data_IF_994967048006
#
_entry.id   IF_994967048006
#
_cell.length_a   1.000
_cell.length_b   1.000
_cell.length_c   1.000
_cell.angle_alpha   90.00
_cell.angle_beta   90.00
_cell.angle_gamma   90.00
#
_symmetry.space_group_name_H-M   'P 1'
#
loop_
_entity.id
_entity.type
_entity.pdbx_description
1 polymer ?
#
# COMPACT_ATOMS: atom_id res chain seq x y z
N UNK A 1 -77.05 -15.89 -23.06
CA UNK A 1 -75.86 -16.07 -22.20
C UNK A 1 -76.81 -15.60 -20.61
N UNK A 2 -77.15 -16.25 -19.99
CA UNK A 2 -77.92 -16.10 -18.98
C UNK A 2 -77.05 -14.92 -17.62
N UNK A 3 -78.19 -14.36 -16.96
CA UNK A 3 -77.83 -12.93 -16.19
C UNK A 3 -76.79 -13.61 -15.35
N UNK A 4 -76.79 -15.09 -15.00
CA UNK A 4 -75.84 -15.84 -13.81
C UNK A 4 -74.50 -15.75 -14.08
N UNK A 5 -74.40 -16.50 -15.96
CA UNK A 5 -73.16 -16.46 -16.30
C UNK A 5 -72.34 -15.17 -16.35
N UNK A 6 -73.18 -13.94 -16.70
CA UNK A 6 -72.60 -12.31 -16.66
C UNK A 6 -71.96 -12.23 -15.61
N UNK A 7 -72.57 -12.74 -14.09
CA UNK A 7 -71.85 -12.08 -12.93
C UNK A 7 -70.97 -13.34 -12.91
N UNK A 8 -71.04 -14.19 -12.95
CA UNK A 8 -69.75 -15.22 -13.23
C UNK A 8 -68.65 -14.32 -13.41
N UNK A 9 -68.97 -14.11 -14.73
CA UNK A 9 -67.60 -13.69 -15.95
C UNK A 9 -67.15 -12.61 -14.90
N UNK A 10 -67.88 -11.70 -14.75
CA UNK A 10 -67.60 -10.32 -14.31
C UNK A 10 -67.23 -10.56 -12.76
N UNK A 11 -67.53 -11.22 -11.95
CA UNK A 11 -66.96 -11.05 -10.85
C UNK A 11 -65.24 -12.22 -10.51
N UNK A 12 -65.09 -12.88 -11.67
CA UNK A 12 -63.83 -13.66 -12.25
C UNK A 12 -62.98 -12.73 -12.73
N UNK A 13 -63.67 -11.92 -13.69
CA UNK A 13 -62.58 -10.87 -14.47
C UNK A 13 -61.58 -9.98 -13.23
N UNK A 14 -63.00 -9.22 -12.30
CA UNK A 14 -62.67 -8.26 -11.21
C UNK A 14 -61.49 -9.29 -10.33
N UNK A 15 -61.45 -10.74 -9.90
CA UNK A 15 -60.66 -11.29 -9.13
C UNK A 15 -59.68 -10.93 -9.96
N UNK A 16 -59.74 -11.28 -10.96
CA UNK A 16 -58.17 -11.73 -12.30
C UNK A 16 -57.28 -10.47 -12.26
N UNK A 17 -58.12 -9.54 -12.39
CA UNK A 17 -57.73 -8.39 -12.36
C UNK A 17 -56.88 -7.83 -11.00
N UNK A 18 -57.97 -8.17 -9.99
CA UNK A 18 -57.68 -7.32 -8.36
C UNK A 18 -55.76 -8.61 -8.03
N UNK A 19 -56.06 -9.69 -8.57
CA UNK A 19 -54.51 -10.17 -8.03
C UNK A 19 -53.61 -10.24 -9.05
N UNK A 20 -53.65 -9.48 -10.51
CA UNK A 20 -52.66 -8.81 -11.44
C UNK A 20 -51.91 -7.65 -10.60
N UNK A 21 -52.87 -7.04 -10.14
CA UNK A 21 -52.30 -5.38 -9.65
C UNK A 21 -51.75 -5.94 -8.77
N UNK A 22 -52.03 -7.08 -7.95
CA UNK A 22 -51.32 -6.76 -6.39
C UNK A 22 -49.78 -7.58 -6.67
N UNK A 23 -49.70 -8.64 -8.18
CA UNK A 23 -48.77 -9.68 -7.83
C UNK A 23 -47.76 -8.02 -9.12
N UNK A 24 -48.48 -7.15 -9.49
CA UNK A 24 -47.56 -5.80 -10.19
C UNK A 24 -47.29 -5.07 -9.42
N UNK A 25 -47.93 -4.25 -8.04
CA UNK A 25 -47.35 -3.88 -7.03
C UNK A 25 -46.35 -4.16 -6.04
N UNK A 26 -46.40 -5.83 -6.06
CA UNK A 26 -45.63 -6.75 -5.35
C UNK A 26 -44.38 -7.35 -6.09
N UNK A 27 -44.03 -6.92 -7.54
CA UNK A 27 -43.35 -7.45 -8.62
C UNK A 27 -42.38 -5.49 -8.63
N UNK A 28 -42.97 -4.28 -8.51
CA UNK A 28 -42.62 -3.28 -8.72
C UNK A 28 -41.84 -2.91 -7.41
N UNK A 29 -42.28 -3.35 -6.37
CA UNK A 29 -41.63 -3.40 -4.80
C UNK A 29 -40.45 -3.96 -4.71
N UNK A 30 -40.23 -4.96 -5.79
CA UNK A 30 -39.13 -6.20 -5.65
C UNK A 30 -39.32 -7.18 -5.29
N UNK A 31 -40.27 -7.49 -4.70
CA UNK A 31 -41.12 -8.93 -4.14
C UNK A 31 -41.31 -9.87 -5.49
N UNK A 32 -40.30 -11.02 -5.15
CA UNK A 32 -40.42 -12.36 -5.96
C UNK A 32 -40.73 -13.81 -5.46
N UNK A 33 -41.26 -14.62 -6.28
CA UNK A 33 -41.13 -15.98 -5.48
C UNK A 33 -39.91 -16.97 -5.32
N UNK A 34 -39.08 -17.29 -5.04
CA UNK A 34 -38.04 -18.00 -5.21
C UNK A 34 -38.52 -18.94 -4.88
N UNK A 35 -38.22 -19.70 -6.14
CA UNK A 35 -38.65 -21.31 -6.85
C UNK A 35 -38.43 -21.87 -5.72
N UNK A 36 -36.92 -21.82 -5.76
CA UNK A 36 -35.60 -22.97 -5.00
C UNK A 36 -36.51 -23.57 -3.48
N UNK A 37 -36.68 -22.11 -2.67
CA UNK A 37 -36.73 -22.07 -1.44
C UNK A 37 -38.50 -21.95 -1.01
N UNK A 38 -39.78 -22.22 -2.27
CA UNK A 38 -41.07 -21.21 -2.11
C UNK A 38 -41.02 -20.47 -1.39
N UNK A 39 -40.32 -19.40 -1.16
CA UNK A 39 -40.84 -18.20 -0.02
C UNK A 39 -40.69 -16.88 -0.96
N UNK A 40 -41.97 -15.72 -0.75
CA UNK A 40 -41.33 -14.65 -1.40
C UNK A 40 -40.36 -14.02 -0.61
N UNK A 41 -39.33 -13.59 -1.28
CA UNK A 41 -38.32 -12.94 -0.70
C UNK A 41 -38.19 -11.14 -1.46
N UNK A 42 -37.74 -10.32 -1.09
CA UNK A 42 -37.24 -8.85 -1.90
C UNK A 42 -36.26 -9.19 -2.27
N UNK A 43 -36.09 -8.69 -3.65
CA UNK A 43 -34.75 -8.81 -4.54
C UNK A 43 -34.09 -7.70 -4.36
N UNK A 44 -32.21 -7.82 -4.02
CA UNK A 44 -31.22 -6.89 -3.86
C UNK A 44 -30.68 -7.03 -5.65
N UNK A 45 -29.69 -6.64 -5.58
CA UNK A 45 -28.80 -5.84 -6.97
C UNK A 45 -27.74 -5.77 -6.42
N UNK A 46 -26.81 -6.22 -8.10
CA UNK A 46 -24.83 -6.24 -8.03
C UNK A 46 -24.95 -4.91 -8.17
N UNK A 47 -24.03 -3.98 -8.32
CA UNK A 47 -22.97 -2.98 -9.30
C UNK A 47 -22.47 -3.06 -9.20
N UNK A 48 -21.38 -3.25 -10.72
CA UNK A 48 -19.71 -3.80 -11.21
C UNK A 48 -19.33 -2.42 -11.77
N UNK A 49 -18.37 -2.03 -11.34
CA UNK A 49 -17.39 -0.93 -11.91
C UNK A 49 -16.38 -1.42 -12.06
N UNK A 50 -15.87 -1.70 -13.98
CA UNK A 50 -14.76 -2.02 -14.43
C UNK A 50 -14.02 -1.83 -15.38
N UNK A 51 -12.55 -1.68 -15.28
CA UNK A 51 -12.34 -1.06 -16.25
C UNK A 51 -11.31 -2.07 -17.27
N UNK A 52 -11.53 -2.65 -18.15
CA UNK A 52 -12.17 -1.82 -19.24
C UNK A 52 -14.04 -1.79 -19.46
N UNK A 53 -14.33 -0.52 -19.85
CA UNK A 53 -15.92 -1.22 -19.70
C UNK A 53 -16.09 -1.87 -20.67
N UNK A 54 -16.10 -2.45 -21.63
CA UNK A 54 -16.20 -3.49 -22.57
C UNK A 54 -16.24 -4.52 -22.40
N UNK A 55 -15.42 -5.24 -21.17
CA UNK A 55 -15.68 -6.28 -20.38
C UNK A 55 -17.14 -7.12 -20.40
N UNK A 56 -16.90 -8.47 -20.79
CA UNK A 56 -18.40 -9.36 -20.30
C UNK A 56 -18.41 -9.41 -18.79
N UNK A 57 -19.53 -9.53 -18.82
CA UNK A 57 -19.87 -10.23 -17.61
C UNK A 57 -20.92 -11.24 -17.12
N UNK A 58 -20.51 -12.29 -16.60
CA UNK A 58 -21.42 -13.65 -15.91
C UNK A 58 -21.27 -13.99 -15.21
N UNK A 59 -22.35 -14.10 -14.22
CA UNK A 59 -23.09 -14.46 -13.20
C UNK A 59 -23.52 -16.21 -13.31
N UNK A 60 -23.05 -17.19 -12.78
CA UNK A 60 -23.10 -18.16 -12.57
C UNK A 60 -22.91 -19.30 -13.53
N UNK A 61 -21.82 -18.69 -14.33
CA UNK A 61 -21.15 -19.03 -15.61
C UNK A 61 -22.35 -18.81 -16.78
N UNK A 62 -23.66 -17.93 -16.85
CA UNK A 62 -24.54 -17.50 -17.66
C UNK A 62 -23.88 -16.15 -18.08
N UNK A 63 -23.85 -15.48 -19.32
CA UNK A 63 -23.62 -14.39 -19.62
C UNK A 63 -24.58 -13.40 -19.39
N UNK A 64 -24.14 -12.13 -19.12
CA UNK A 64 -25.34 -10.99 -19.00
C UNK A 64 -25.29 -10.38 -20.08
N UNK A 65 -26.77 -9.63 -20.72
CA UNK A 65 -26.61 -8.46 -21.65
C UNK A 65 -26.70 -6.93 -20.61
N UNK A 66 -25.89 -6.94 -19.63
CA UNK A 66 -26.36 -5.59 -18.75
C UNK A 66 -24.96 -5.16 -18.65
N UNK A 67 -25.07 -3.78 -20.29
CA UNK A 67 -24.47 -2.81 -20.34
C UNK A 67 -23.82 -1.37 -19.07
N UNK A 68 -22.47 -1.27 -19.07
CA UNK A 68 -22.51 -0.33 -18.18
C UNK A 68 -23.64 1.06 -18.66
N UNK A 69 -23.89 1.77 -17.08
CA UNK A 69 -25.05 2.65 -17.43
C UNK A 69 -24.01 4.16 -17.57
N UNK A 70 -24.63 5.08 -19.04
CA UNK A 70 -23.64 6.26 -19.18
C UNK A 70 -23.21 7.29 -18.24
N UNK A 71 -23.62 7.21 -17.13
CA UNK A 71 -23.94 8.26 -16.11
C UNK A 71 -23.12 7.58 -14.96
N UNK A 72 -23.20 6.17 -14.56
CA UNK A 72 -23.04 5.62 -13.31
C UNK A 72 -21.32 5.36 -13.60
N UNK A 73 -20.95 4.87 -14.95
CA UNK A 73 -19.95 3.62 -15.47
C UNK A 73 -19.60 2.68 -15.07
N UNK A 74 -21.06 2.24 -14.91
CA UNK A 74 -21.03 0.69 -14.07
C UNK A 74 -22.26 -0.06 -14.78
N UNK A 75 -22.26 -1.59 -14.21
CA UNK A 75 -23.46 -1.81 -14.76
C UNK A 75 -24.13 -2.74 -12.93
N UNK A 76 -25.46 -2.43 -13.84
CA UNK A 76 -26.35 -2.36 -12.52
C UNK A 76 -27.42 -3.84 -12.98
N UNK A 77 -26.99 -5.13 -12.10
CA UNK A 77 -27.54 -6.31 -12.48
C UNK A 77 -29.07 -6.01 -11.21
N UNK A 78 -30.07 -5.62 -11.32
CA UNK A 78 -31.23 -6.16 -10.59
C UNK A 78 -32.14 -7.09 -10.60
N UNK A 79 -33.15 -7.63 -9.51
CA UNK A 79 -34.32 -8.47 -9.44
C UNK A 79 -33.31 -9.96 -9.09
N UNK A 80 -32.12 -9.52 -8.47
CA UNK A 80 -31.52 -10.96 -7.69
C UNK A 80 -31.92 -11.42 -6.58
N UNK A 81 -32.59 -12.94 -7.11
CA UNK A 81 -32.98 -13.63 -5.59
C UNK A 81 -31.47 -13.28 -4.60
N UNK A 82 -31.72 -13.00 -3.57
CA UNK A 82 -30.98 -13.18 -2.41
C UNK A 82 -30.05 -14.34 -1.98
N UNK A 83 -28.91 -14.33 -2.20
CA UNK A 83 -27.81 -15.57 -2.14
C UNK A 83 -26.43 -15.17 -2.84
N UNK A 84 -25.70 -16.29 -2.72
CA UNK A 84 -24.19 -15.89 -3.18
C UNK A 84 -24.60 -16.23 -5.02
N UNK A 85 -23.64 -15.49 -5.44
CA UNK A 85 -23.22 -15.60 -6.81
C UNK A 85 -22.12 -15.66 -7.95
N UNK A 86 -21.79 -16.66 -8.11
CA UNK A 86 -20.38 -16.42 -8.97
C UNK A 86 -20.18 -15.11 -9.71
N UNK A 87 -19.23 -14.48 -9.83
CA UNK A 87 -19.06 -13.37 -10.78
C UNK A 87 -18.20 -13.67 -11.30
N UNK A 88 -17.68 -13.13 -12.91
CA UNK A 88 -16.96 -13.46 -13.34
C UNK A 88 -16.65 -11.94 -14.97
N UNK A 89 -15.43 -11.51 -14.88
CA UNK A 89 -15.68 -10.02 -15.83
C UNK A 89 -14.23 -10.67 -16.44
N UNK A 90 -13.97 -10.71 -17.63
CA UNK A 90 -13.78 -11.11 -18.72
C UNK A 90 -13.39 -10.44 -19.67
N UNK A 91 -12.40 -10.19 -20.45
CA UNK A 91 -12.19 -9.44 -21.75
C UNK A 91 -10.70 -10.18 -22.83
N UNK A 92 -10.78 -10.21 -23.85
CA UNK A 92 -9.36 -10.47 -24.86
C UNK A 92 -8.65 -9.76 -24.41
N UNK A 93 -7.39 -10.70 -24.23
CA UNK A 93 -6.48 -9.90 -23.91
C UNK A 93 -5.86 -9.92 -22.35
N UNK A 94 -7.03 -9.57 -21.31
CA UNK A 94 -6.75 -9.61 -19.86
C UNK A 94 -7.10 -11.18 -19.24
N UNK A 95 -6.51 -10.71 -18.09
CA UNK A 95 -6.85 -11.96 -16.96
C UNK A 95 -8.24 -11.76 -16.38
N UNK A 96 -9.16 -12.72 -16.09
CA UNK A 96 -10.27 -12.38 -15.51
C UNK A 96 -10.42 -12.49 -14.02
N UNK A 97 -11.49 -11.49 -13.45
CA UNK A 97 -11.65 -11.15 -12.54
C UNK A 97 -12.96 -12.06 -12.34
N UNK A 98 -12.76 -12.63 -10.85
CA UNK A 98 -13.34 -13.90 -10.51
C UNK A 98 -14.23 -13.83 -9.21
N UNK A 99 -14.86 -13.42 -8.25
CA UNK A 99 -15.71 -13.26 -7.47
C UNK A 99 -17.00 -14.25 -7.05
N UNK A 100 -17.23 -14.63 -5.43
CA UNK A 100 -18.30 -14.62 -5.09
C UNK A 100 -18.63 -13.83 -4.43
N UNK A 101 -20.07 -13.44 -4.69
CA UNK A 101 -20.25 -12.11 -3.99
C UNK A 101 -21.94 -12.26 -3.77
N UNK A 102 -22.18 -11.52 -2.07
CA UNK A 102 -23.32 -12.12 -1.62
C UNK A 102 -24.93 -11.17 -2.30
N UNK A 103 -25.78 -11.40 -2.40
CA UNK A 103 -27.09 -10.34 -2.64
C UNK A 103 -27.52 -10.59 -1.24
N UNK A 104 -28.24 -9.39 -0.76
CA UNK A 104 -28.85 -9.21 0.75
C UNK A 104 -29.99 -8.52 0.11
N UNK A 105 -31.45 -8.51 0.31
CA UNK A 105 -32.46 -8.31 0.75
C UNK A 105 -32.37 -6.39 0.57
N UNK A 106 -33.37 -6.01 -0.48
CA UNK A 106 -33.56 -4.71 -0.88
C UNK A 106 -32.33 -4.00 -0.32
N UNK A 107 -31.17 -4.53 -0.71
CA UNK A 107 -29.59 -4.16 -0.89
C UNK A 107 -28.90 -4.08 -2.28
N UNK A 108 -27.58 -2.93 -2.70
CA UNK A 108 -27.31 -3.45 -3.50
C UNK A 108 -26.07 -3.60 -3.62
N UNK A 109 -25.21 -5.00 -3.46
CA UNK A 109 -23.84 -5.16 -3.12
C UNK A 109 -23.12 -4.75 -4.29
N UNK A 110 -22.15 -3.95 -3.71
CA UNK A 110 -21.41 -3.57 -5.06
C UNK A 110 -20.06 -3.92 -5.37
N UNK A 111 -19.37 -3.92 -5.96
CA UNK A 111 -17.62 -3.60 -6.39
C UNK A 111 -16.99 -2.85 -7.13
N UNK A 112 -16.51 -1.96 -7.39
CA UNK A 112 -16.25 -0.50 -7.96
C UNK A 112 -14.89 -0.53 -8.43
N UNK A 113 -14.35 -1.28 -8.15
CA UNK A 113 -12.70 -0.79 -7.92
C UNK A 113 -12.30 -2.08 -8.55
N UNK A 114 -13.05 -3.02 -9.78
CA UNK A 114 -12.25 -3.74 -10.53
C UNK A 114 -11.70 -3.46 -11.85
N UNK A 115 -10.27 -3.93 -11.51
CA UNK A 115 -9.52 -3.55 -12.85
C UNK A 115 -9.37 -4.78 -13.35
N UNK A 116 -9.42 -5.12 -14.62
CA UNK A 116 -8.45 -5.78 -15.14
C UNK A 116 -7.04 -6.08 -16.03
N UNK A 117 -6.26 -6.80 -15.88
CA UNK A 117 -5.10 -6.56 -15.52
C UNK A 117 -4.72 -7.46 -17.32
N UNK A 118 -3.70 -6.65 -17.99
CA UNK A 118 -3.44 -7.69 -19.20
C UNK A 118 -2.90 -9.27 -19.18
N UNK A 119 -2.98 -9.85 -19.95
CA UNK A 119 -3.02 -11.02 -19.44
C UNK A 119 -0.84 -11.33 -20.06
N UNK A 120 -0.47 -10.58 -21.03
CA UNK A 120 0.92 -10.22 -21.82
C UNK A 120 1.44 -9.12 -20.64
N UNK A 121 2.38 -9.16 -19.48
CA UNK A 121 2.96 -8.34 -19.28
C UNK A 121 4.46 -7.67 -19.75
N UNK A 122 4.63 -6.39 -20.40
CA UNK A 122 5.76 -6.20 -21.03
C UNK A 122 7.02 -5.55 -20.35
N UNK A 123 7.55 -6.26 -20.30
CA UNK A 123 9.06 -6.18 -19.92
C UNK A 123 9.93 -5.65 -21.05
N UNK A 124 10.27 -4.24 -20.66
CA UNK A 124 11.29 -3.11 -21.32
C UNK A 124 12.87 -3.35 -20.67
N UNK A 125 13.52 -3.68 -21.05
CA UNK A 125 14.76 -4.07 -20.46
C UNK A 125 15.39 -2.29 -20.24
N UNK A 126 15.44 -1.68 -19.31
CA UNK A 126 16.14 -0.17 -19.20
C UNK A 126 17.97 -0.48 -18.75
N UNK A 127 18.37 -1.42 -18.66
CA UNK A 127 19.58 -1.83 -18.71
C UNK A 127 20.03 -2.95 -18.86
N UNK A 128 20.93 -3.57 -19.59
CA UNK A 128 21.38 -4.94 -19.84
C UNK A 128 22.81 -5.18 -18.76
N UNK A 129 23.34 -4.51 -18.14
CA UNK A 129 24.47 -4.32 -17.49
C UNK A 129 23.68 -5.47 -16.27
N UNK A 130 25.20 -6.25 -15.74
CA UNK A 130 24.90 -6.90 -14.65
C UNK A 130 24.99 -6.22 -13.38
N UNK A 131 23.49 -5.46 -13.20
CA UNK A 131 23.21 -4.47 -11.79
C UNK A 131 23.25 -5.70 -10.68
N UNK A 132 23.61 -5.18 -9.51
CA UNK A 132 23.47 -5.73 -8.14
C UNK A 132 22.69 -5.04 -7.24
N UNK A 133 22.44 -3.96 -7.56
CA UNK A 133 21.30 -3.32 -7.19
C UNK A 133 20.73 -2.14 -7.47
N UNK A 134 19.61 -1.34 -6.98
CA UNK A 134 19.14 -0.05 -7.80
C UNK A 134 18.02 1.08 -7.08
N UNK A 135 18.59 2.27 -7.43
CA UNK A 135 17.38 3.25 -6.05
C UNK A 135 16.88 4.08 -7.14
N UNK A 136 15.42 4.71 -7.21
CA UNK A 136 14.77 5.80 -7.99
C UNK A 136 15.06 6.84 -7.13
N UNK A 137 15.50 8.03 -7.74
CA UNK A 137 15.44 9.27 -7.63
C UNK A 137 14.80 10.22 -8.36
N UNK A 138 14.55 11.80 -7.90
CA UNK A 138 14.61 12.38 -8.70
C UNK A 138 14.82 12.81 -10.11
N UNK A 139 16.55 12.20 -10.20
CA UNK A 139 17.12 12.13 -11.39
C UNK A 139 17.17 11.30 -11.87
N UNK A 140 17.18 10.11 -11.87
CA UNK A 140 16.65 9.09 -12.23
C UNK A 140 17.03 7.86 -11.73
N UNK A 141 17.16 6.55 -12.62
CA UNK A 141 18.04 5.36 -11.46
C UNK A 141 19.03 5.30 -11.29
N UNK A 142 19.53 5.70 -9.83
CA UNK A 142 20.78 4.91 -9.61
C UNK A 142 21.05 3.05 -9.42
N UNK A 143 22.38 3.16 -10.35
CA UNK A 143 22.63 1.58 -10.63
C UNK A 143 24.09 0.86 -9.75
N UNK A 144 23.58 0.32 -8.70
CA UNK A 144 25.15 -0.28 -8.02
C UNK A 144 25.46 -1.67 -9.15
N UNK A 145 27.12 -1.65 -9.77
CA UNK A 145 27.31 -2.54 -10.17
C UNK A 145 27.82 -3.64 -9.15
N UNK A 146 28.30 -4.74 -9.60
CA UNK A 146 28.89 -5.86 -9.12
C UNK A 146 29.77 -5.81 -8.33
N UNK A 147 30.99 -4.17 -8.67
CA UNK A 147 32.03 -4.20 -8.01
C UNK A 147 32.11 -3.11 -7.20
N UNK A 148 30.96 -3.01 -6.50
CA UNK A 148 29.40 -1.96 -5.71
C UNK A 148 30.20 -0.23 -6.20
N UNK A 149 30.21 -0.35 -7.79
CA UNK A 149 30.28 1.26 -8.36
C UNK A 149 28.91 1.79 -8.50
N UNK A 150 28.43 3.19 -8.11
CA UNK A 150 27.57 4.04 -8.07
C UNK A 150 27.32 4.93 -9.40
N UNK A 151 26.73 4.49 -10.17
CA UNK A 151 25.88 5.15 -11.59
C UNK A 151 24.71 5.94 -11.47
N UNK A 152 24.69 6.47 -12.03
CA UNK A 152 23.59 7.63 -11.89
C UNK A 152 23.77 7.72 -14.09
N UNK A 153 23.28 7.16 -15.21
CA UNK A 153 23.74 7.27 -16.05
C UNK A 153 24.68 6.69 -16.30
N UNK A 154 25.77 8.25 -17.21
CA UNK A 154 27.20 7.97 -17.36
C UNK A 154 27.72 8.21 -16.58
N UNK A 155 27.37 8.98 -14.98
CA UNK A 155 28.03 9.77 -14.15
C UNK A 155 28.29 8.41 -13.10
N UNK A 156 29.65 8.20 -12.42
CA UNK A 156 30.02 7.91 -11.64
C UNK A 156 30.12 8.54 -10.11
N UNK A 157 29.53 7.96 -9.26
CA UNK A 157 28.71 8.15 -8.26
C UNK A 157 30.26 8.36 -6.56
N UNK A 158 29.85 9.12 -5.94
CA UNK A 158 31.09 8.88 -4.80
C UNK A 158 30.58 8.10 -4.30
N UNK A 159 31.13 6.91 -2.85
CA UNK A 159 30.60 6.17 -2.20
C UNK A 159 30.43 4.38 -2.88
N UNK A 160 29.96 3.39 -1.95
CA UNK A 160 30.02 2.53 -3.07
C UNK A 160 28.36 1.03 -2.29
N UNK A 161 28.02 2.14 -1.46
CA UNK A 161 26.68 1.71 -1.24
C UNK A 161 26.18 3.12 -0.69
N UNK A 162 24.42 3.07 -1.17
CA UNK A 162 23.58 4.10 -0.92
C UNK A 162 22.89 3.86 0.71
N UNK A 163 22.75 4.97 1.22
CA UNK A 163 22.41 4.69 2.93
C UNK A 163 21.20 5.50 2.51
N UNK A 164 20.72 6.62 2.15
CA UNK A 164 19.44 7.32 1.50
C UNK A 164 18.95 8.01 0.60
N UNK A 165 18.04 7.29 -0.27
CA UNK A 165 17.52 8.70 -0.98
C UNK A 165 15.90 7.97 -1.40
N UNK A 166 15.32 8.86 -1.75
CA UNK A 166 14.03 9.20 -1.97
C UNK A 166 13.18 9.66 -3.23
N UNK A 167 12.73 9.23 -4.19
CA UNK A 167 12.44 9.05 -5.61
C UNK A 167 11.96 10.92 -5.60
N UNK A 168 11.46 11.81 -4.71
CA UNK A 168 10.86 13.04 -5.01
C UNK A 168 12.87 13.78 -4.87
N UNK A 169 13.80 13.39 -4.60
CA UNK A 169 14.57 14.23 -4.21
C UNK A 169 15.80 13.73 -5.32
N UNK A 170 16.59 14.87 -5.64
CA UNK A 170 17.50 15.00 -6.66
C UNK A 170 18.73 14.84 -6.21
N UNK A 171 19.07 14.22 -4.50
CA UNK A 171 20.10 14.25 -4.17
C UNK A 171 20.32 12.58 -3.47
N UNK A 172 21.47 11.99 -2.87
CA UNK A 172 21.28 10.96 -2.44
C UNK A 172 22.60 10.94 -1.35
N UNK A 173 22.42 9.95 -0.29
CA UNK A 173 23.43 9.91 0.26
C UNK A 173 23.88 8.31 0.45
N UNK A 174 25.63 8.90 -0.11
CA UNK A 174 26.30 7.21 -0.15
C UNK A 174 27.23 7.03 1.26
N UNK A 175 27.73 6.10 1.81
CA UNK A 175 28.95 5.63 2.53
C UNK A 175 30.37 5.02 0.95
N UNK A 176 31.41 4.80 1.50
CA UNK A 176 32.25 4.20 1.40
C UNK A 176 33.02 3.27 2.19
N UNK A 177 31.97 3.05 3.83
CA UNK A 177 32.57 2.40 4.48
C UNK A 177 32.95 2.76 6.02
N UNK A 178 33.85 4.08 5.35
CA UNK A 178 34.43 5.32 6.53
C UNK A 178 33.65 6.95 6.69
N UNK A 179 32.99 7.18 5.08
CA UNK A 179 32.64 8.51 5.42
C UNK A 179 31.34 8.27 4.51
N UNK A 180 29.95 9.29 4.98
CA UNK A 180 29.19 9.68 4.15
C UNK A 180 29.25 10.78 2.97
N UNK A 181 28.70 10.49 2.61
CA UNK A 181 28.79 11.65 1.09
C UNK A 181 27.79 12.19 0.59
N UNK A 182 27.39 13.37 0.42
CA UNK A 182 26.20 13.76 -0.40
C UNK A 182 26.42 14.40 -1.73
N UNK A 183 26.10 13.34 -2.69
CA UNK A 183 25.56 13.80 -4.11
C UNK A 183 24.48 14.32 -4.35
N UNK A 184 24.92 15.96 -5.01
CA UNK A 184 23.46 16.35 -5.75
C UNK A 184 23.56 15.37 -7.53
N UNK A 185 22.46 14.93 -7.19
CA UNK A 185 22.30 14.20 -8.98
C UNK A 185 22.39 15.36 -9.85
N UNK A 186 21.87 16.29 -9.94
CA UNK A 186 22.33 17.23 -11.33
C UNK A 186 23.64 17.92 -10.95
N UNK A 187 24.27 17.47 -10.30
CA UNK A 187 26.11 18.24 -10.36
C UNK A 187 26.53 17.06 -9.36
N UNK A 188 26.96 15.26 -10.01
CA UNK A 188 27.23 14.30 -9.31
C UNK A 188 28.77 14.61 -8.98
N UNK A 189 29.64 15.55 -9.87
CA UNK A 189 30.78 15.61 -9.64
C UNK A 189 31.33 15.86 -8.09
N UNK A 190 31.00 16.98 -7.39
CA UNK A 190 31.12 17.59 -6.51
C UNK A 190 30.17 16.97 -5.24
N UNK A 191 30.34 16.14 -4.60
CA UNK A 191 30.18 15.28 -3.50
C UNK A 191 30.54 16.50 -2.45
N UNK A 192 29.50 16.14 -1.82
CA UNK A 192 30.11 17.05 0.11
C UNK A 192 30.58 15.79 0.99
N UNK A 193 31.48 15.79 1.59
CA UNK A 193 31.73 14.97 2.37
C UNK A 193 30.87 15.48 3.78
N UNK A 194 29.74 14.33 4.29
CA UNK A 194 29.30 14.97 5.62
C UNK A 194 29.63 14.83 6.70
N UNK A 195 31.00 13.51 6.47
CA UNK A 195 31.25 13.26 7.86
C UNK A 195 31.98 14.48 8.38
N UNK A 196 32.92 15.42 7.35
CA UNK A 196 34.05 15.88 7.39
C UNK A 196 33.14 17.20 7.91
N UNK A 197 32.26 17.51 6.95
CA UNK A 197 31.33 18.72 7.48
C UNK A 197 30.97 18.82 9.17
N UNK A 198 30.09 17.53 9.01
CA UNK A 198 29.58 17.44 10.52
C UNK A 198 30.35 17.36 11.76
N UNK A 199 31.30 17.03 11.72
CA UNK A 199 32.74 17.10 12.59
C UNK A 199 33.02 18.33 13.00
N UNK A 200 33.20 19.14 11.68
CA UNK A 200 34.00 20.21 11.80
C UNK A 200 32.78 21.50 12.80
N UNK A 201 31.76 20.99 12.36
CA UNK A 201 30.01 21.94 12.92
C UNK A 201 30.21 21.50 14.18
N UNK A 202 30.27 20.29 14.71
CA UNK A 202 29.75 19.91 16.13
C UNK A 202 31.26 20.78 16.63
N UNK A 203 32.47 20.39 16.49
CA UNK A 203 33.29 21.38 17.14
C UNK A 203 33.54 22.65 17.13
N UNK A 204 32.68 23.22 16.55
CA UNK A 204 32.46 24.76 16.55
C UNK A 204 31.16 25.56 17.74
N UNK A 205 30.93 24.63 17.20
CA UNK A 205 29.57 24.55 18.33
C UNK A 205 29.45 23.96 20.04
N UNK A 206 30.69 23.25 19.93
CA UNK A 206 30.45 22.85 21.47
C UNK A 206 32.36 22.53 21.85
N UNK A 207 32.82 23.88 22.88
CA UNK A 207 34.13 23.44 23.33
C UNK A 207 34.80 22.63 23.60
N UNK A 208 33.79 21.30 24.26
CA UNK A 208 34.25 20.07 25.66
C UNK A 208 33.42 19.01 25.44
N UNK A 209 33.07 18.97 24.18
CA UNK A 209 31.57 17.32 24.29
C UNK A 209 32.72 16.75 22.93
N UNK A 210 32.41 15.41 23.80
CA UNK A 210 32.86 14.53 22.56
C UNK A 210 32.26 14.30 20.68
N UNK A 211 33.13 14.41 19.70
CA UNK A 211 32.68 14.54 18.45
C UNK A 211 31.96 12.85 18.36
N UNK A 212 30.54 13.48 18.01
CA UNK A 212 29.49 12.64 18.03
C UNK A 212 29.53 12.00 16.05
N UNK A 213 29.46 10.46 15.47
CA UNK A 213 29.23 10.23 14.94
C UNK A 213 27.77 10.47 13.87
N UNK A 214 27.83 10.37 12.58
CA UNK A 214 26.42 10.15 12.55
C UNK A 214 26.32 8.86 12.24
N UNK A 215 25.03 8.43 12.52
CA UNK A 215 23.97 7.27 12.79
C UNK A 215 23.49 6.77 11.69
N UNK A 216 22.40 7.73 11.21
CA UNK A 216 20.93 7.89 10.13
C UNK A 216 20.98 9.01 9.55
N UNK A 217 20.53 9.62 8.73
CA UNK A 217 20.01 10.64 7.87
C UNK A 217 18.71 10.89 7.59
N UNK A 218 18.13 11.74 7.38
CA UNK A 218 16.84 11.95 6.88
C UNK A 218 16.85 13.03 5.57
N UNK A 219 16.13 13.62 4.61
CA UNK A 219 15.67 14.30 4.06
C UNK A 219 14.75 15.47 4.72
N UNK A 220 14.71 16.43 4.65
CA UNK A 220 14.14 17.54 4.97
C UNK A 220 13.00 17.99 3.97
N UNK A 221 11.71 17.06 4.08
CA UNK A 221 10.64 17.52 3.18
C UNK A 221 10.31 18.74 2.60
N UNK A 222 10.53 19.63 3.21
CA UNK A 222 9.74 20.92 3.12
C UNK A 222 10.85 21.82 2.02
N UNK A 223 12.52 21.44 2.40
CA UNK A 223 13.66 22.45 2.50
C UNK A 223 15.04 21.64 1.96
N UNK A 224 14.98 21.95 0.52
CA UNK A 224 16.14 21.41 -0.31
C UNK A 224 17.33 22.00 0.11
N UNK A 225 18.16 21.33 0.37
CA UNK A 225 19.83 21.18 1.22
C UNK A 225 19.74 21.33 3.04
N UNK A 226 18.79 20.76 3.41
CA UNK A 226 18.18 20.40 4.77
C UNK A 226 18.22 19.11 4.94
N UNK A 227 19.48 18.25 5.84
CA UNK A 227 19.21 16.74 6.36
C UNK A 227 19.20 16.68 7.56
N UNK A 228 18.29 16.40 8.38
CA UNK A 228 18.13 15.55 9.89
C UNK A 228 19.28 14.42 9.71
N UNK A 229 20.30 14.73 10.78
CA UNK A 229 21.56 13.78 11.43
C UNK A 229 21.08 13.32 12.38
N UNK A 230 21.03 12.08 12.30
CA UNK A 230 21.12 11.36 14.04
C UNK A 230 22.26 10.89 14.18
N UNK A 231 22.80 11.15 15.56
CA UNK A 231 23.69 10.70 16.24
C UNK A 231 23.92 10.14 17.27
N UNK A 232 24.20 9.46 18.37
CA UNK A 232 24.32 8.69 19.39
C UNK A 232 23.49 9.12 20.76
N UNK A 233 23.36 10.20 20.57
CA UNK A 233 23.01 10.84 21.88
C UNK A 233 22.38 12.61 21.71
N UNK A 234 22.24 12.84 20.38
CA UNK A 234 21.22 13.77 19.47
C UNK A 234 21.10 13.58 18.31
N UNK A 235 20.06 14.19 18.07
CA UNK A 235 19.49 14.70 16.70
C UNK A 235 19.65 16.13 16.20
N UNK A 236 20.60 16.43 15.01
CA UNK A 236 20.92 17.60 14.86
C UNK A 236 19.76 18.03 13.35
N UNK A 237 19.61 19.42 12.95
CA UNK A 237 19.14 19.62 11.59
C UNK A 237 20.63 21.00 10.67
N UNK A 238 20.72 19.74 9.64
CA UNK A 238 22.17 20.33 9.16
C UNK A 238 21.73 21.50 7.60
N UNK A 239 22.00 22.65 7.80
CA UNK A 239 21.75 23.27 7.08
C UNK A 239 22.67 23.33 5.75
N UNK A 240 23.00 23.00 4.87
CA UNK A 240 24.16 22.62 4.01
C UNK A 240 24.47 23.81 2.86
N UNK A 241 23.23 24.96 2.66
CA UNK A 241 23.52 25.54 1.97
C UNK A 241 24.08 27.09 2.86
N UNK A 242 23.91 26.99 4.48
CA UNK A 242 24.21 28.17 4.97
C UNK A 242 25.64 27.21 6.34
N UNK A 243 25.58 26.16 5.98
CA UNK A 243 26.71 25.17 6.91
C UNK A 243 26.34 25.76 8.42
N UNK A 244 25.04 25.41 8.72
CA UNK A 244 24.38 26.04 10.09
C UNK A 244 24.33 24.26 10.57
N UNK A 245 24.62 24.00 11.77
CA UNK A 245 24.11 22.68 12.36
C UNK A 245 23.12 23.36 13.84
N UNK A 246 22.23 22.90 13.62
CA UNK A 246 21.00 22.85 14.83
C UNK A 246 21.01 21.90 15.47
N UNK A 247 21.02 21.52 16.88
CA UNK A 247 20.69 20.64 17.89
C UNK A 247 19.51 20.74 17.80
N UNK A 248 18.01 19.55 17.65
CA UNK A 248 16.92 19.59 17.70
C UNK A 248 16.49 18.64 18.98
N UNK A 249 17.27 17.61 19.29
CA UNK A 249 16.46 17.03 20.21
C UNK A 249 18.12 16.14 20.80
N UNK A 250 17.98 16.12 22.13
CA UNK A 250 18.80 15.57 22.72
C UNK A 250 18.48 14.38 23.66
N UNK A 251 18.82 13.05 23.71
CA UNK A 251 18.59 12.00 23.98
C UNK A 251 20.14 11.15 24.33
N UNK A 252 20.11 10.45 25.24
CA UNK A 252 20.92 9.83 25.54
C UNK A 252 20.47 8.05 25.21
N UNK A 253 21.80 7.80 24.62
CA UNK A 253 22.19 6.55 23.27
C UNK A 253 20.74 6.65 22.92
N UNK A 254 20.67 7.15 21.65
CA UNK A 254 19.41 6.40 20.56
C UNK A 254 19.53 5.53 20.26
N UNK A 255 18.61 4.37 20.31
CA UNK A 255 18.55 3.25 19.81
C UNK A 255 17.82 3.05 18.41
N UNK A 256 16.74 4.07 18.63
CA UNK A 256 15.51 3.67 17.54
C UNK A 256 15.44 5.12 16.60
N UNK A 257 14.99 5.39 15.42
CA UNK A 257 14.45 6.43 14.36
C UNK A 257 13.65 6.18 13.46
N UNK A 258 12.86 7.05 13.77
CA UNK A 258 11.65 6.71 12.40
C UNK A 258 11.49 8.31 11.61
N UNK A 259 10.67 8.60 10.12
CA UNK A 259 9.97 9.48 9.84
C UNK A 259 8.70 9.36 9.29
N UNK A 260 7.81 10.19 9.53
CA UNK A 260 6.87 10.38 8.63
C UNK A 260 6.96 11.74 7.70
N UNK A 261 6.33 12.16 7.08
CA UNK A 261 5.85 12.85 5.80
C UNK A 261 6.29 14.82 6.72
N UNK A 262 6.08 14.87 8.22
CA UNK A 262 6.40 16.07 8.83
C UNK A 262 7.14 15.47 9.92
N UNK A 263 7.43 14.58 10.48
CA UNK A 263 7.99 14.39 11.87
C UNK A 263 9.33 13.19 11.55
N UNK A 264 9.99 13.70 12.57
CA UNK A 264 11.02 12.65 13.28
C UNK A 264 10.84 12.02 14.40
N UNK A 265 10.67 10.64 14.65
CA UNK A 265 10.72 10.36 15.98
C UNK A 265 12.04 9.52 16.45
N UNK A 266 12.40 9.88 17.69
CA UNK A 266 13.53 9.62 18.03
C UNK A 266 13.21 8.63 19.39
N UNK A 267 13.76 7.15 19.30
CA UNK A 267 13.75 6.39 21.19
C UNK A 267 15.11 6.19 21.80
N UNK A 268 15.00 6.77 22.77
CA UNK A 268 16.34 6.24 23.32
C UNK A 268 16.69 5.01 24.41
N UNK A 269 17.56 4.55 24.66
CA UNK A 269 17.75 3.62 25.48
C UNK A 269 16.87 3.15 26.40
N UNK A 270 16.58 3.99 27.08
CA UNK A 270 15.60 4.07 28.48
C UNK A 270 14.06 3.90 27.65
N UNK A 271 13.84 3.73 26.73
CA UNK A 271 12.34 3.78 26.13
C UNK A 271 11.79 4.73 26.01
N UNK A 272 12.38 6.19 25.85
CA UNK A 272 11.97 7.34 25.95
C UNK A 272 11.86 7.81 24.64
N UNK A 273 10.37 8.22 23.92
CA UNK A 273 10.17 9.00 22.87
C UNK A 273 9.71 10.37 22.56
N UNK A 274 10.82 10.81 21.30
CA UNK A 274 10.66 12.10 21.19
C UNK A 274 10.21 12.16 19.73
N UNK A 275 9.80 13.49 19.91
CA UNK A 275 9.76 14.07 18.25
C UNK A 275 10.53 15.43 17.75
N UNK A 276 10.16 15.82 16.67
CA UNK A 276 10.41 16.65 16.02
C UNK A 276 9.61 16.68 14.89
N UNK A 277 9.04 18.44 14.93
CA UNK A 277 7.94 18.23 13.82
C UNK A 277 9.03 19.53 12.74
N UNK A 278 8.87 18.88 11.18
CA UNK A 278 9.94 19.41 10.69
C UNK A 278 8.91 20.98 9.87
N UNK A 279 8.02 21.17 10.15
CA UNK A 279 7.08 21.90 9.68
C UNK A 279 7.74 23.22 10.92
N UNK A 280 7.23 23.10 11.70
CA UNK A 280 6.51 23.67 12.98
C UNK A 280 8.50 24.13 13.76
N UNK A 281 8.81 23.24 13.13
CA UNK A 281 10.49 22.91 14.21
C UNK A 281 10.46 23.17 15.39
N UNK A 282 9.34 22.28 16.43
CA UNK A 282 9.06 22.13 17.38
C UNK A 282 9.61 21.17 18.00
N UNK A 283 10.23 20.39 18.98
CA UNK A 283 10.47 19.01 19.44
C UNK A 283 9.73 19.25 20.88
N UNK A 284 8.95 17.77 20.70
CA UNK A 284 8.37 17.38 21.85
C UNK A 284 8.47 15.82 22.39
N UNK A 285 7.93 15.67 23.51
CA UNK A 285 8.46 14.29 24.18
C UNK A 285 6.44 13.25 24.09
N UNK A 286 6.61 12.13 24.17
CA UNK A 286 6.07 11.50 24.90
C UNK A 286 5.95 10.30 25.71
N UNK A 287 4.64 11.21 26.86
CA UNK A 287 4.74 10.16 28.18
C UNK A 287 4.41 8.29 28.19
N UNK A 288 5.12 8.06 28.98
CA UNK A 288 5.37 6.78 29.16
C UNK A 288 6.87 6.06 28.84
N UNK A 289 6.87 4.56 28.71
CA UNK A 289 7.86 3.97 28.14
C UNK A 289 7.24 3.23 26.73
N UNK A 290 8.40 2.93 25.89
CA UNK A 290 8.04 2.25 24.48
C UNK A 290 8.85 1.15 24.34
N UNK A 291 8.71 0.21 23.79
CA UNK A 291 9.05 -0.71 23.75
C UNK A 291 11.18 -0.87 23.29
N UNK A 292 11.73 -0.94 24.53
CA UNK A 292 13.06 -1.20 23.81
C UNK A 292 12.98 -2.20 23.07
N UNK A 293 14.88 -2.17 22.01
CA UNK A 293 15.12 -3.49 21.29
C UNK A 293 14.23 -3.94 20.24
N UNK A 294 13.59 -3.12 19.72
CA UNK A 294 12.69 -3.00 18.75
C UNK A 294 12.70 -2.01 17.49
N UNK A 295 12.33 -2.46 16.02
CA UNK A 295 12.30 -2.06 14.95
C UNK A 295 11.02 -0.46 14.87
N UNK A 296 11.63 0.75 15.04
CA UNK A 296 10.62 1.99 14.91
C UNK A 296 10.43 2.01 13.63
N UNK A 297 8.94 2.37 13.42
CA UNK A 297 8.65 2.81 11.74
C UNK A 297 7.01 3.74 12.42
N UNK A 298 7.56 4.59 11.21
CA UNK A 298 5.99 5.42 11.27
C UNK A 298 5.50 5.55 10.18
N UNK A 299 3.79 5.13 10.11
CA UNK A 299 2.71 5.80 9.41
C UNK A 299 3.37 7.01 8.43
N UNK A 300 3.48 7.17 7.18
CA UNK A 300 3.05 8.60 6.15
C UNK A 300 2.74 9.89 7.03
N UNK A 301 1.36 9.74 7.09
CA UNK A 301 1.30 10.60 7.70
C UNK A 301 1.37 11.11 9.50
N UNK A 302 2.25 10.13 10.05
CA UNK A 302 2.55 10.17 11.51
C UNK A 302 1.11 9.94 12.51
N UNK A 303 0.22 9.48 11.87
CA UNK A 303 -0.98 8.77 13.39
C UNK A 303 -0.46 7.68 13.78
N UNK A 304 0.40 6.66 13.64
CA UNK A 304 0.72 5.48 14.39
C UNK A 304 2.36 5.49 14.25
N UNK A 305 2.60 4.59 15.31
CA UNK A 305 3.83 4.69 15.44
C UNK A 305 4.44 2.76 15.72
N UNK A 306 4.97 2.07 14.81
CA UNK A 306 4.90 0.80 14.79
C UNK A 306 6.61 -0.01 15.22
N UNK A 307 6.07 -0.62 16.43
CA UNK A 307 7.23 -1.18 16.99
C UNK A 307 7.32 -2.57 16.66
N UNK A 308 8.49 -2.95 15.82
CA UNK A 308 8.48 -4.88 15.54
C UNK A 308 9.34 -5.43 16.46
N UNK A 309 9.72 -6.21 17.60
CA UNK A 309 10.41 -6.69 18.12
C UNK A 309 11.16 -7.85 17.87
N UNK A 310 12.18 -8.06 17.98
CA UNK A 310 13.16 -9.12 17.24
C UNK A 310 11.99 -10.67 17.69
N UNK A 311 11.64 -10.70 18.86
CA UNK A 311 10.53 -11.84 19.05
C UNK A 311 9.36 -11.90 18.08
N UNK A 312 9.46 -11.12 17.11
CA UNK A 312 8.19 -11.33 16.45
C UNK A 312 6.82 -9.95 16.60
N UNK A 313 7.07 -9.64 18.09
CA UNK A 313 5.39 -9.15 18.28
C UNK A 313 5.67 -7.29 17.94
N UNK A 314 4.68 -6.96 16.76
CA UNK A 314 4.20 -5.52 16.59
C UNK A 314 3.43 -5.02 16.92
N UNK A 315 3.97 -4.16 17.76
CA UNK A 315 2.42 -3.12 18.13
C UNK A 315 2.65 -1.94 17.31
N UNK A 316 1.12 -1.42 17.63
CA UNK A 316 1.21 -0.07 16.52
C UNK A 316 0.93 0.96 18.17
N UNK A 317 1.62 2.25 18.43
CA UNK A 317 1.03 3.14 18.88
C UNK A 317 -0.29 4.44 18.65
N UNK A 318 -1.37 4.57 18.91
CA UNK A 318 -2.04 5.64 18.29
C UNK A 318 -1.59 6.66 19.00
N UNK A 319 -1.22 7.70 18.34
CA UNK A 319 -0.82 9.02 18.82
C UNK A 319 -2.34 10.08 18.85
N UNK A 320 -3.35 9.73 18.89
CA UNK A 320 -4.49 10.32 18.91
C UNK A 320 -5.18 9.95 20.10
N UNK A 321 -4.92 8.59 20.24
CA UNK A 321 -5.48 8.18 21.60
C UNK A 321 -4.69 7.69 22.28
N UNK A 322 -3.35 8.01 22.47
CA UNK A 322 -2.37 7.51 23.39
C UNK A 322 -2.23 6.30 23.89
N UNK A 323 -2.85 5.46 23.10
CA UNK A 323 -2.41 3.45 23.26
C UNK A 323 -1.98 2.93 22.42
N UNK A 324 -1.54 1.90 23.02
CA UNK A 324 -0.90 1.20 22.14
C UNK A 324 -1.76 -0.59 21.99
N UNK A 325 -1.75 -1.07 21.04
CA UNK A 325 -1.99 -2.66 20.93
C UNK A 325 -1.16 -3.37 19.72
N UNK A 326 -0.92 -4.37 20.29
CA UNK A 326 -0.30 -5.91 19.83
C UNK A 326 -1.15 -5.93 18.55
N UNK A 327 -0.76 -6.03 17.11
CA UNK A 327 -1.35 -6.23 16.18
C UNK A 327 -0.51 -7.87 15.58
N UNK A 328 0.41 -8.15 16.06
CA UNK A 328 0.83 -9.83 15.75
C UNK A 328 2.32 -10.28 16.81
N UNK A 329 2.15 -11.79 16.97
CA UNK A 329 3.26 -12.15 17.84
C UNK A 329 3.90 -12.60 17.04
N UNK A 330 4.15 -12.64 16.00
CA UNK A 330 4.71 -13.89 14.89
C UNK A 330 5.25 -12.67 14.11
N UNK A 331 5.16 -11.71 13.69
CA UNK A 331 5.49 -10.64 12.34
C UNK A 331 7.13 -10.98 12.00
N UNK A 332 7.23 -10.60 11.32
CA UNK A 332 8.85 -10.47 10.95
C UNK A 332 8.83 -9.41 9.64
N UNK A 333 7.74 -8.84 9.27
CA UNK A 333 7.41 -7.26 8.60
C UNK A 333 6.70 -7.03 8.53
N UNK A 334 6.26 -5.38 7.82
CA UNK A 334 4.96 -4.69 7.82
C UNK A 334 5.11 -4.21 7.16
N UNK A 335 3.83 -3.47 6.18
CA UNK A 335 3.93 -2.76 5.25
C UNK A 335 2.35 -1.79 5.19
N UNK A 336 2.70 -0.46 5.78
CA UNK A 336 1.23 0.53 5.90
C UNK A 336 0.85 0.99 4.60
N UNK A 337 -0.05 1.16 4.73
CA UNK A 337 -0.77 1.96 3.01
C UNK A 337 -0.81 3.30 3.20
N UNK A 338 -0.26 3.99 1.77
CA UNK A 338 -0.49 5.45 2.39
C UNK A 338 -1.60 5.81 2.85
N UNK A 339 -2.47 5.53 2.53
CA UNK A 339 -3.99 5.83 3.54
C UNK A 339 -3.67 5.65 5.09
N UNK A 340 -2.92 5.12 5.56
CA UNK A 340 -2.85 4.53 7.10
C UNK A 340 -3.82 4.34 7.59
N UNK A 341 -4.74 3.57 6.52
CA UNK A 341 -6.02 2.85 6.91
C UNK A 341 -5.81 1.18 7.16
N UNK A 342 -4.99 0.85 6.52
CA UNK A 342 -4.33 -0.91 6.43
C UNK A 342 -3.02 -1.08 6.71
N UNK A 343 -2.64 -2.10 7.23
CA UNK A 343 -1.63 -2.85 7.15
C UNK A 343 -1.36 -4.31 6.55
N UNK A 344 -0.67 -4.59 6.08
CA UNK A 344 0.19 -5.89 5.79
C UNK A 344 1.15 -6.36 6.57
N UNK A 345 1.04 -7.55 7.15
CA UNK A 345 2.10 -8.14 8.10
C UNK A 345 2.36 -9.46 7.80
N UNK A 346 3.70 -9.49 7.03
CA UNK A 346 4.37 -11.01 6.94
C UNK A 346 4.86 -11.84 8.36
N UNK A 347 4.38 -12.87 8.28
CA UNK A 347 4.95 -13.62 9.72
C UNK A 347 6.01 -15.04 9.28
N UNK A 348 6.61 -15.48 10.18
CA UNK A 348 8.09 -16.03 9.72
C UNK A 348 7.26 -17.77 9.17
N UNK A 349 6.36 -17.97 8.67
CA UNK A 349 5.95 -19.11 8.69
C UNK A 349 5.24 -18.71 7.65
N UNK A 350 5.60 -17.88 6.50
CA UNK A 350 5.51 -16.65 5.09
C UNK A 350 4.04 -17.27 5.17
N UNK A 351 3.20 -16.55 6.24
CA UNK A 351 1.85 -16.37 5.82
C UNK A 351 1.61 -14.78 5.54
N UNK A 352 0.78 -14.06 4.86
CA UNK A 352 0.44 -12.75 4.42
C UNK A 352 -0.67 -12.65 5.18
N UNK A 353 -1.05 -11.19 5.73
CA UNK A 353 -2.34 -10.77 6.31
C UNK A 353 -2.24 -9.33 6.25
N UNK A 354 -3.60 -9.10 5.68
CA UNK A 354 -4.43 -7.94 5.82
C UNK A 354 -4.96 -7.12 7.24
N UNK A 355 -4.77 -6.34 7.60
CA UNK A 355 -4.96 -5.81 8.82
C UNK A 355 -5.79 -4.42 8.91
N UNK A 356 -6.93 -4.16 9.50
CA UNK A 356 -8.00 -2.69 8.80
C UNK A 356 -7.17 -2.02 10.36
N UNK A 357 -6.39 -0.75 10.23
CA UNK A 357 -6.02 0.18 11.28
C UNK A 357 -7.14 1.71 11.80
N UNK A 358 -7.99 1.68 10.63
CA UNK A 358 -9.58 2.53 10.88
C UNK A 358 -10.57 1.67 9.99
N UNK A 359 -11.77 2.29 10.20
CA UNK A 359 -12.69 2.10 9.49
C UNK A 359 -12.59 2.63 8.23
N UNK A 360 -13.11 1.74 7.35
CA UNK A 360 -13.11 2.31 5.51
C UNK A 360 -13.78 1.95 5.13
N UNK A 361 -14.28 2.15 3.69
CA UNK A 361 -15.47 1.44 2.76
C UNK A 361 -14.76 0.94 1.81
N UNK A 362 -14.77 -0.64 1.18
CA UNK A 362 -13.63 -1.15 0.32
C UNK A 362 -15.20 -1.55 -0.39
N UNK A 363 -16.01 -1.25 -1.10
CA UNK A 363 -17.47 -2.16 -1.71
C UNK A 363 -17.94 -2.82 -0.50
N UNK A 364 -17.67 -2.27 0.82
CA UNK A 364 -18.66 -2.84 2.28
C UNK A 364 -17.84 -2.14 3.02
N UNK A 365 -18.42 -2.03 4.35
CA UNK A 365 -17.81 -1.20 5.28
C UNK A 365 -16.76 -2.38 6.02
N UNK A 366 -15.27 -2.10 6.12
CA UNK A 366 -14.27 -2.44 7.01
C UNK A 366 -14.15 -1.79 7.74
N UNK A 367 -14.10 -2.48 9.24
CA UNK A 367 -13.71 -2.18 10.40
C UNK A 367 -12.52 -1.96 10.77
N UNK A 368 -12.49 -1.13 11.88
CA UNK A 368 -10.64 -0.93 12.81
C UNK A 368 -10.98 -2.54 13.52
N UNK A 369 -9.92 -3.57 12.93
CA UNK A 369 -9.37 -5.01 14.01
C UNK A 369 -9.81 -5.92 12.61
N UNK A 370 -10.62 -5.86 11.48
CA UNK A 370 -10.78 -6.83 10.72
C UNK A 370 -9.43 -7.26 10.29
N UNK A 371 -9.29 -8.84 10.32
CA UNK A 371 -7.83 -9.41 9.79
C UNK A 371 -8.51 -10.31 8.35
N UNK A 372 -7.98 -10.44 7.71
CA UNK A 372 -7.70 -11.44 6.43
C UNK A 372 -6.43 -12.14 5.76
N UNK A 373 -6.75 -13.26 5.12
CA UNK A 373 -5.31 -13.60 4.55
C UNK A 373 -5.17 -12.88 3.18
N UNK A 374 -3.96 -12.86 2.86
CA UNK A 374 -3.88 -12.45 1.50
C UNK A 374 -2.96 -14.15 0.78
N UNK A 375 -2.78 -13.67 -0.77
CA UNK A 375 -2.55 -14.96 -1.16
C UNK A 375 -0.96 -14.43 -1.61
N UNK A 376 -0.36 -15.25 -0.93
CA UNK A 376 1.64 -14.70 -0.40
C UNK A 376 1.98 -15.98 -1.56
N UNK A 377 1.95 -17.20 -2.06
CA UNK A 377 2.62 -18.16 -2.79
C UNK A 377 3.55 -18.77 -2.02
N UNK A 378 4.62 -19.54 -2.66
CA UNK A 378 4.56 -20.98 -1.85
C UNK A 378 6.70 -20.45 -0.87
N UNK A 379 6.51 -18.85 -1.29
CA UNK A 379 8.13 -18.58 -0.58
C UNK A 379 7.86 -17.28 0.18
N UNK A 380 9.09 -17.51 0.82
CA UNK A 380 9.49 -16.04 1.48
C UNK A 380 8.62 -14.97 1.29
N UNK A 381 8.47 -13.96 2.21
CA UNK A 381 7.94 -12.97 1.42
C UNK A 381 9.64 -11.91 1.71
N UNK A 382 9.51 -11.58 0.23
CA UNK A 382 10.82 -10.78 0.31
C UNK A 382 10.47 -9.16 0.51
N UNK A 383 9.86 -9.07 -0.25
CA UNK A 383 9.11 -7.26 -0.21
C UNK A 383 7.84 -7.60 -0.85
N UNK A 384 6.92 -5.89 -0.89
CA UNK A 384 5.56 -5.72 -0.92
C UNK A 384 5.18 -4.10 -1.24
N UNK A 385 4.59 -4.06 -2.13
CA UNK A 385 4.06 -2.78 -2.87
C UNK A 385 2.95 -2.77 -2.83
N UNK A 386 2.66 -1.42 -2.39
CA UNK A 386 1.42 -1.13 -2.89
C UNK A 386 1.37 -0.61 -4.49
N UNK A 387 0.13 -0.60 -4.93
CA UNK A 387 -0.25 0.15 -6.22
C UNK A 387 -0.73 1.48 -5.67
N UNK A 388 -0.44 3.06 -6.24
CA UNK A 388 -1.06 3.81 -5.77
C UNK A 388 -2.52 4.26 -6.39
N UNK A 389 -2.76 3.84 -7.83
CA UNK A 389 -3.95 4.09 -9.00
C UNK A 389 -4.62 2.62 -8.19
N UNK A 390 -4.24 1.50 -7.74
CA UNK A 390 -5.30 0.83 -7.60
C UNK A 390 -5.13 0.29 -6.18
N UNK A 391 -6.18 0.74 -5.17
CA UNK A 391 -5.33 0.49 -3.84
C UNK A 391 -6.23 -1.14 -3.56
N UNK A 392 -6.74 -1.31 -4.14
CA UNK A 392 -7.05 -3.14 -3.85
C UNK A 392 -6.60 -3.86 -3.83
N UNK A 393 -5.00 -3.27 -5.04
CA UNK A 393 -4.21 -4.44 -5.29
C UNK A 393 -2.74 -4.15 -4.74
N UNK A 394 -2.02 -5.42 -4.44
CA UNK A 394 -0.95 -4.88 -4.21
C UNK A 394 0.32 -5.69 -4.81
N UNK A 395 1.45 -5.58 -5.36
CA UNK A 395 2.43 -6.29 -5.56
C UNK A 395 3.17 -6.94 -4.87
N UNK A 396 3.59 -8.62 -4.55
CA UNK A 396 3.95 -9.63 -3.58
C UNK A 396 4.71 -10.11 -4.09
N UNK A 397 6.45 -9.52 -4.20
CA UNK A 397 7.23 -10.44 -4.37
C UNK A 397 7.69 -11.67 -3.49
N UNK A 398 7.78 -12.90 -3.60
CA UNK A 398 7.92 -14.13 -2.55
C UNK A 398 9.04 -14.96 -3.36
N UNK A 399 9.98 -15.28 -2.31
CA UNK A 399 10.64 -15.63 -2.84
C UNK A 399 11.77 -15.09 -4.42
N UNK A 400 11.19 -15.62 -5.88
CA UNK A 400 11.73 -15.16 -6.91
C UNK A 400 10.75 -14.53 -7.61
N UNK A 401 9.49 -14.36 -7.29
CA UNK A 401 8.10 -14.80 -7.68
C UNK A 401 7.20 -13.31 -7.42
N UNK A 402 7.73 -12.67 -8.77
CA UNK A 402 6.46 -11.33 -7.94
C UNK A 402 5.10 -11.57 -8.83
N UNK A 403 3.89 -11.35 -8.06
CA UNK A 403 2.55 -11.60 -8.38
C UNK A 403 2.17 -10.42 -7.91
N UNK A 404 0.98 -9.62 -8.63
CA UNK A 404 -0.29 -8.85 -8.60
C UNK A 404 -1.24 -9.24 -7.85
N UNK A 405 -1.59 -9.19 -6.72
CA UNK A 405 -2.55 -9.81 -5.58
C UNK A 405 -3.55 -8.99 -5.47
N UNK A 406 -4.72 -9.66 -5.32
CA UNK A 406 -5.82 -8.35 -4.91
C UNK A 406 -5.90 -8.49 -3.31
N UNK A 407 -6.34 -7.42 -2.99
CA UNK A 407 -6.14 -7.25 -1.33
C UNK A 407 -7.59 -6.98 -0.48
N UNK A 408 -8.84 -7.72 -1.50
CA UNK A 408 -9.98 -7.34 -1.22
C UNK A 408 -10.29 -9.06 0.02
N UNK A 409 -11.25 -8.67 0.87
CA UNK A 409 -11.11 -9.87 1.91
C UNK A 409 -12.47 -10.74 1.27
N UNK A 410 -13.25 -10.43 -0.16
CA UNK A 410 -14.09 -11.41 -0.48
C UNK A 410 -13.05 -12.31 -1.50
N UNK A 411 -13.86 -14.01 -1.32
CA UNK A 411 -13.07 -14.39 -2.14
C UNK A 411 -13.79 -15.35 -3.48
N UNK A 412 -13.28 -15.56 -4.62
CA UNK A 412 -11.37 -15.90 -4.34
C UNK A 412 -11.05 -14.37 -4.37
N UNK A 413 -9.95 -14.68 -3.68
CA UNK A 413 -8.93 -13.32 -4.15
C UNK A 413 -8.07 -13.97 -5.61
N UNK A 414 -8.12 -13.11 -6.66
CA UNK A 414 -7.30 -12.79 -7.68
C UNK A 414 -5.62 -12.42 -7.64
N UNK A 415 -5.13 -13.71 -8.41
CA UNK A 415 -3.58 -12.98 -7.62
C UNK A 415 -3.01 -13.82 -8.88
N UNK A 416 -2.39 -13.04 -10.00
CA UNK A 416 -1.54 -13.26 -11.09
C UNK A 416 -0.51 -12.85 -11.13
N UNK A 417 0.64 -13.79 -12.08
CA UNK A 417 1.70 -13.72 -11.90
C UNK A 417 2.40 -12.58 -12.86
N UNK A 418 3.08 -11.94 -12.51
CA UNK A 418 3.89 -10.76 -13.02
C UNK A 418 5.33 -11.04 -14.14
N UNK A 419 6.17 -11.57 -13.08
CA UNK A 419 7.49 -11.86 -13.36
C UNK A 419 8.19 -12.98 -12.77
N UNK A 420 9.18 -13.84 -13.38
CA UNK A 420 10.06 -14.81 -12.41
C UNK A 420 11.40 -14.26 -12.11
N UNK A 421 12.30 -14.59 -11.25
CA UNK A 421 13.79 -14.62 -11.14
C UNK A 421 13.64 -12.63 -10.83
N UNK A 422 12.69 -12.40 -9.80
CA UNK A 422 13.16 -10.99 -9.35
C UNK A 422 13.71 -11.12 -7.62
N UNK A 423 14.51 -10.21 -8.26
CA UNK A 423 15.05 -9.93 -6.78
C UNK A 423 15.00 -8.96 -5.62
N UNK A 424 14.59 -8.06 -6.49
CA UNK A 424 13.97 -6.33 -6.12
C UNK A 424 13.14 -5.75 -6.76
N UNK A 425 11.88 -5.26 -6.35
CA UNK A 425 10.99 -4.24 -7.20
C UNK A 425 10.48 -3.20 -6.42
N UNK A 426 10.57 -1.98 -7.52
CA UNK A 426 10.07 -0.83 -6.59
C UNK A 426 9.16 -0.16 -7.64
N UNK A 427 8.05 0.66 -7.09
CA UNK A 427 6.65 1.64 -7.56
C UNK A 427 7.52 2.82 -7.56
N UNK A 428 7.22 3.22 -8.28
CA UNK A 428 7.08 5.05 -8.74
C UNK A 428 5.97 5.64 -9.85
N UNK A 429 5.16 6.37 -9.19
CA UNK A 429 3.68 6.19 -9.90
C UNK A 429 2.95 5.17 -10.45
N UNK A 430 2.70 5.19 -11.72
CA UNK A 430 2.22 3.74 -12.63
C UNK A 430 3.41 3.11 -12.94
N UNK A 431 4.68 3.74 -13.22
CA UNK A 431 5.74 2.42 -13.47
C UNK A 431 6.35 1.50 -12.44
N UNK A 432 6.65 0.73 -12.78
CA UNK A 432 7.36 -0.60 -11.73
C UNK A 432 8.80 -1.30 -12.30
N UNK A 433 9.26 -1.02 -11.35
CA UNK A 433 10.96 -1.34 -11.77
C UNK A 433 11.08 -2.68 -11.24
N UNK A 434 11.93 -3.68 -11.61
CA UNK A 434 12.65 -4.67 -11.24
C UNK A 434 13.43 -4.80 -11.44
N UNK A 435 14.55 -5.36 -10.31
CA UNK A 435 15.93 -6.37 -10.57
C UNK A 435 15.68 -7.78 -11.26
N UNK A 436 16.33 -8.28 -11.48
CA UNK A 436 16.34 -9.73 -11.84
C UNK A 436 17.46 -10.24 -11.11
N UNK A 437 17.00 -11.66 -10.88
CA UNK A 437 18.68 -12.26 -10.45
C UNK A 437 19.57 -12.52 -10.88
N UNK A 438 19.14 -12.07 -12.68
CA UNK A 438 20.73 -12.41 -13.22
C UNK A 438 21.17 -10.60 -13.66
N UNK A 439 20.97 -9.88 -13.18
CA UNK A 439 21.03 -8.48 -12.69
C UNK A 439 20.93 -7.65 -13.97
N UNK A 440 19.75 -7.79 -14.38
CA UNK A 440 18.89 -7.10 -15.51
C UNK A 440 18.29 -6.25 -14.84
N UNK A 441 17.63 -5.00 -15.13
CA UNK A 441 16.73 -3.68 -14.63
C UNK A 441 15.63 -3.51 -15.90
N UNK A 442 14.54 -4.18 -15.62
CA UNK A 442 13.16 -3.80 -16.22
C UNK A 442 12.42 -3.31 -15.90
N UNK A 443 11.72 -2.51 -16.76
CA UNK A 443 10.19 -1.65 -16.35
C UNK A 443 9.25 -2.76 -16.41
N UNK A 444 8.19 -2.75 -15.82
CA UNK A 444 7.13 -3.66 -16.39
C UNK A 444 5.59 -2.54 -16.30
N UNK A 445 5.60 -2.74 -17.50
CA UNK A 445 3.66 -1.90 -17.56
C UNK A 445 2.82 -3.23 -17.47
N UNK A 446 1.85 -2.56 -16.55
CA UNK A 446 0.83 -3.37 -16.51
C UNK A 446 -0.52 -2.73 -17.49
N UNK A 447 -0.44 -2.02 -18.21
CA UNK A 447 -1.30 -1.53 -19.04
C UNK A 447 -1.96 -2.51 -20.54
#
# INVERSE_FOLDING_TARGET
>A
VTIKTRRIFFYSLIFIFALAGAYLIASAQGWVLDIKNFRIVKTGSLFLKYIPSNATVSINGETTDASPGILTGGTLISRLVPGEYEIKISETGYRPWEKNLKVREALVTSASQIKLWPEDNKLINVSTSSISDFWLTGAGAVLQLKDKTLNLGDSVLRGRQVILTEPNFSSLISSDGKNYFLSDLGDPKNPVNLSSLFASLVQNSTSSSPVETPIKFFFHPFSNGKIIVIAKNSAYSLDLKRNVLNKIISAKNIIASAASDNEIFIEDAKGNLYSYNLFLQTAGSYDGKFPVNASLKASPGGSFLFFLKDNGELIKYDRAQKTSETLSKSAENFFISPDEKRIIISTKDNRLSMGALSDYYADGDVKKGDVWAIPSGNGELNDFEWLPDSPNYGLVLSGEKLSLTELDSRIPQNNYPVADGVKKLFVQGENIYILKTNGTLSEVSLK
#
